data_IF_195257430457
#
_entry.id   IF_195257430457
#
_cell.length_a   1.000
_cell.length_b   1.000
_cell.length_c   1.000
_cell.angle_alpha   90.00
_cell.angle_beta   90.00
_cell.angle_gamma   90.00
#
_symmetry.space_group_name_H-M   'P 1'
#
loop_
_entity.id
_entity.type
_entity.pdbx_description
1 polymer ?
#
# COMPACT_ATOMS: atom_id res chain seq x y z
N UNK A 1 -18.64 -44.03 -6.34
CA UNK A 1 -17.81 -43.67 -4.05
C UNK A 1 -16.97 -43.60 -4.79
N UNK A 2 -15.88 -42.88 -4.06
CA UNK A 2 -16.53 -41.68 -3.12
C UNK A 2 -15.67 -40.12 -3.91
N UNK A 3 -16.96 -39.01 -3.71
CA UNK A 3 -16.24 -38.02 -3.53
C UNK A 3 -15.63 -37.73 -2.30
N UNK A 4 -14.95 -36.02 -1.80
CA UNK A 4 -14.61 -35.27 -1.27
C UNK A 4 -13.09 -35.92 -0.02
N UNK A 5 -11.90 -34.87 -0.24
CA UNK A 5 -11.99 -33.47 -0.02
C UNK A 5 -10.42 -33.07 0.23
N UNK A 6 -9.77 -32.10 -0.15
CA UNK A 6 -9.91 -30.54 -0.14
C UNK A 6 -9.18 -29.62 -0.62
N UNK A 7 -9.44 -28.40 -1.10
CA UNK A 7 -8.94 -27.23 -0.20
C UNK A 7 -7.75 -26.65 -0.43
N UNK A 8 -6.60 -25.82 -1.78
CA UNK A 8 -6.57 -25.29 -1.30
C UNK A 8 -4.76 -24.58 -0.25
N UNK A 9 -3.78 -25.07 -0.69
CA UNK A 9 -2.45 -24.78 -0.34
C UNK A 9 -2.15 -23.80 -1.39
N UNK A 10 -2.67 -22.67 -1.62
CA UNK A 10 -2.28 -21.50 -2.04
C UNK A 10 -1.36 -20.79 -1.44
N UNK A 11 -0.43 -21.01 -1.18
CA UNK A 11 0.56 -20.47 -0.73
C UNK A 11 1.13 -19.12 -0.97
N UNK A 12 0.28 -18.10 -0.98
CA UNK A 12 0.72 -17.07 -0.78
C UNK A 12 2.27 -16.21 -0.61
N UNK A 13 2.86 -16.94 -0.82
CA UNK A 13 4.53 -16.01 -0.81
C UNK A 13 4.26 -14.53 -1.24
N UNK A 14 3.88 -13.62 -0.05
CA UNK A 14 3.62 -12.33 -0.29
C UNK A 14 5.09 -11.69 0.02
N UNK A 15 5.58 -10.83 -0.79
CA UNK A 15 6.75 -10.62 -0.34
C UNK A 15 6.47 -9.67 1.14
N UNK A 16 7.23 -9.77 1.68
CA UNK A 16 7.46 -8.57 3.10
C UNK A 16 6.89 -7.01 2.62
N UNK A 17 7.22 -6.78 1.41
CA UNK A 17 6.65 -5.47 1.13
C UNK A 17 5.31 -5.16 1.55
N UNK A 18 4.68 -6.53 0.57
CA UNK A 18 3.12 -6.88 -0.08
C UNK A 18 2.47 -6.91 1.69
N UNK A 19 3.33 -7.15 2.76
CA UNK A 19 2.18 -7.77 3.95
C UNK A 19 2.36 -6.34 4.61
N UNK A 20 3.39 -5.36 4.77
CA UNK A 20 3.23 -4.19 5.08
C UNK A 20 2.29 -3.30 4.69
N UNK A 21 2.11 -3.36 3.10
CA UNK A 21 0.95 -2.87 2.65
C UNK A 21 -0.52 -3.47 2.70
N UNK A 22 -0.66 -4.47 2.81
CA UNK A 22 -1.90 -4.90 3.54
C UNK A 22 -2.34 -4.36 5.03
N UNK A 23 -1.35 -4.72 5.87
CA UNK A 23 -1.45 -4.45 7.22
C UNK A 23 -1.86 -2.85 7.16
N UNK A 24 -0.96 -1.72 6.61
CA UNK A 24 -1.26 -0.22 6.47
C UNK A 24 -3.02 -0.33 6.01
N UNK A 25 -3.44 -0.80 5.26
CA UNK A 25 -4.77 -0.81 4.00
C UNK A 25 -5.71 -1.24 5.02
N UNK A 26 -5.96 -2.32 5.99
CA UNK A 26 -6.23 -2.61 7.25
C UNK A 26 -6.30 -1.61 8.35
N UNK A 27 -5.60 -1.24 8.19
CA UNK A 27 -5.59 -0.13 9.19
C UNK A 27 -6.09 1.60 8.96
N UNK A 28 -6.50 1.59 8.14
CA UNK A 28 -7.06 2.78 7.52
C UNK A 28 -8.29 2.96 7.06
N UNK A 29 -8.63 3.68 7.74
CA UNK A 29 -10.59 4.45 7.53
C UNK A 29 -10.69 4.35 5.96
N UNK A 30 -12.05 3.81 5.36
CA UNK A 30 -12.50 3.73 4.24
C UNK A 30 -12.39 5.23 3.65
N UNK A 31 -12.88 5.98 4.14
CA UNK A 31 -12.56 7.44 3.86
C UNK A 31 -10.95 8.06 3.22
N UNK A 32 -10.07 7.43 4.17
CA UNK A 32 -8.89 7.42 3.82
C UNK A 32 -8.76 6.87 2.54
N UNK A 33 -8.88 5.69 2.98
CA UNK A 33 -8.70 4.70 1.77
C UNK A 33 -8.77 5.22 0.36
N UNK A 34 -9.82 5.98 0.21
CA UNK A 34 -10.48 6.93 -1.32
C UNK A 34 -9.54 8.18 -1.54
N UNK A 35 -9.30 8.93 -0.18
CA UNK A 35 -8.57 10.01 -0.91
C UNK A 35 -7.27 9.87 -1.21
N UNK A 36 -6.53 8.69 -0.93
CA UNK A 36 -5.11 8.55 -1.19
C UNK A 36 -5.77 7.67 -2.50
N UNK A 37 -6.84 6.95 -3.25
CA UNK A 37 -6.70 6.46 -4.50
C UNK A 37 -6.88 7.67 -5.41
N UNK A 38 -7.64 8.76 -5.14
CA UNK A 38 -7.36 10.07 -5.68
C UNK A 38 -6.74 10.88 -6.15
N UNK A 39 -5.67 10.65 -4.94
CA UNK A 39 -4.56 11.44 -5.29
C UNK A 39 -3.83 11.14 -6.73
N UNK A 40 -3.16 12.82 -7.41
CA UNK A 40 -2.76 12.62 -8.29
C UNK A 40 -1.42 12.29 -8.24
N UNK A 41 -0.30 12.15 -9.16
CA UNK A 41 1.05 11.77 -9.53
C UNK A 41 1.79 13.05 -8.03
N UNK A 42 1.04 13.83 -8.29
CA UNK A 42 2.13 15.18 -7.56
C UNK A 42 1.68 14.78 -6.45
N UNK A 43 0.69 14.65 -5.99
CA UNK A 43 -0.32 14.97 -4.64
C UNK A 43 0.66 13.64 -3.65
N UNK A 44 0.57 12.51 -4.49
CA UNK A 44 1.37 11.47 -3.81
C UNK A 44 2.96 11.17 -3.74
N UNK A 45 3.96 12.23 -4.65
CA UNK A 45 5.07 12.47 -4.29
C UNK A 45 5.36 13.38 -3.65
N UNK A 46 4.51 14.58 -3.02
CA UNK A 46 4.48 15.58 -2.05
C UNK A 46 4.36 14.76 -0.92
N UNK A 47 3.73 13.52 -0.41
CA UNK A 47 2.87 12.75 0.32
C UNK A 47 4.62 12.20 1.07
N UNK A 48 5.11 10.78 -0.50
CA UNK A 48 6.50 10.90 0.06
C UNK A 48 7.75 11.76 0.12
N UNK A 49 7.67 12.95 0.00
CA UNK A 49 8.73 13.26 0.70
C UNK A 49 8.92 13.78 2.03
N UNK A 50 7.04 14.04 1.99
CA UNK A 50 6.98 14.62 3.49
C UNK A 50 7.28 13.30 4.45
N UNK A 51 6.69 12.34 4.25
CA UNK A 51 7.50 10.98 4.77
C UNK A 51 8.46 10.42 4.90
N UNK A 52 9.12 10.25 3.80
CA UNK A 52 10.76 10.40 3.94
C UNK A 52 11.91 11.20 4.97
N UNK A 53 10.91 12.61 4.87
CA UNK A 53 11.86 13.58 5.49
C UNK A 53 11.73 12.91 7.27
N UNK A 54 10.20 12.79 7.79
CA UNK A 54 9.89 12.41 8.80
C UNK A 54 11.26 11.57 9.50
N UNK A 55 10.81 10.26 8.76
CA UNK A 55 11.74 8.76 8.77
C UNK A 55 12.99 9.09 9.00
N UNK A 56 13.91 10.21 8.15
CA UNK A 56 15.22 10.24 8.21
C UNK A 56 15.42 10.74 9.40
N UNK A 57 14.52 12.04 10.17
CA UNK A 57 14.31 12.77 11.12
C UNK A 57 14.66 11.61 12.58
N UNK A 58 13.57 10.66 12.27
CA UNK A 58 13.53 10.03 13.77
C UNK A 58 14.68 8.85 13.56
N UNK A 59 14.60 8.02 12.56
CA UNK A 59 15.58 6.64 12.20
C UNK A 59 17.31 7.54 12.05
N UNK A 60 17.96 7.20 12.92
CA UNK A 60 19.37 8.11 12.69
C UNK A 60 20.12 6.57 11.89
N UNK A 61 19.11 6.64 10.66
CA UNK A 61 19.74 5.69 9.72
C UNK A 61 19.24 5.41 8.19
N UNK A 62 21.05 5.58 7.84
CA UNK A 62 21.09 5.86 6.37
C UNK A 62 20.45 4.50 5.49
N UNK A 63 19.05 4.27 5.67
CA UNK A 63 17.96 3.86 5.08
C UNK A 63 17.93 4.00 3.44
N UNK A 64 17.99 3.35 2.46
CA UNK A 64 18.25 3.84 0.90
C UNK A 64 16.60 4.30 0.55
N UNK A 65 16.14 5.19 0.61
CA UNK A 65 14.91 5.77 0.29
C UNK A 65 14.20 5.23 -0.38
N UNK A 66 14.71 4.56 -1.47
CA UNK A 66 14.37 3.75 -2.55
C UNK A 66 13.23 2.96 -1.75
N UNK A 67 13.81 2.06 -0.73
CA UNK A 67 12.40 0.92 0.05
C UNK A 67 11.10 1.72 0.53
N UNK A 68 11.41 3.06 1.17
CA UNK A 68 10.38 3.85 1.41
C UNK A 68 9.73 4.26 0.44
N UNK A 69 10.08 4.63 -0.68
CA UNK A 69 9.23 4.88 -1.86
C UNK A 69 8.78 4.08 -2.51
N UNK A 70 8.98 2.58 -2.71
CA UNK A 70 8.79 1.60 -3.28
C UNK A 70 7.58 1.30 -2.34
N UNK A 71 7.56 1.09 -1.32
CA UNK A 71 6.26 1.02 -0.97
C UNK A 71 4.89 2.21 -0.59
N UNK A 72 5.40 3.13 -0.32
CA UNK A 72 4.56 4.09 -0.96
C UNK A 72 3.73 4.30 -2.34
N UNK A 73 4.71 3.68 -3.48
CA UNK A 73 4.04 3.61 -4.89
C UNK A 73 3.20 2.69 -4.90
N UNK A 74 3.84 1.39 -4.15
CA UNK A 74 2.68 0.22 -4.68
C UNK A 74 1.33 0.24 -3.72
N UNK A 75 1.73 1.17 -2.27
CA UNK A 75 0.43 1.39 -1.88
C UNK A 75 -0.41 2.62 -3.04
N UNK A 76 -0.33 3.08 -3.31
CA UNK A 76 -1.27 4.20 -3.66
C UNK A 76 -1.25 3.24 -5.18
N UNK A 77 -0.74 2.49 -5.64
CA UNK A 77 -1.10 2.21 -6.79
C UNK A 77 -2.59 0.47 -6.66
N UNK A 78 -2.31 0.13 -5.28
CA UNK A 78 -2.88 -0.88 -5.12
C UNK A 78 -4.37 0.00 -4.69
N UNK A 79 -4.48 1.06 -4.18
CA UNK A 79 -5.45 1.82 -3.34
C UNK A 79 -5.64 2.32 -4.79
N UNK A 80 -5.67 3.06 -5.69
CA UNK A 80 -5.87 3.10 -7.02
C UNK A 80 -7.02 2.46 -8.05
N UNK A 81 -5.88 1.10 -7.98
CA UNK A 81 -7.17 0.11 -8.40
C UNK A 81 -8.02 -0.25 -7.56
N UNK A 82 -8.06 -0.21 -6.94
CA UNK A 82 -9.58 -1.02 -5.29
C UNK A 82 -10.31 -0.17 -5.47
N UNK A 83 -10.17 1.22 -4.61
CA UNK A 83 -10.72 2.22 -4.42
C UNK A 83 -10.74 3.45 -4.94
N UNK A 84 -10.24 3.63 -6.20
CA UNK A 84 -10.45 4.54 -7.35
C UNK A 84 -12.18 4.43 -7.83
N UNK A 85 -13.00 5.77 -6.71
CA UNK A 85 -14.24 5.69 -7.44
C UNK A 85 -14.31 6.58 -8.02
N UNK A 86 -15.15 6.61 -9.53
CA UNK A 86 -15.28 6.99 -10.65
C UNK A 86 -16.53 7.83 -10.15
N UNK A 87 -15.66 9.63 -9.79
CA UNK A 87 -16.97 10.30 -9.60
C UNK A 87 -18.01 10.52 -10.85
N UNK A 88 -19.11 9.60 -11.14
CA UNK A 88 -19.73 10.10 -11.71
C UNK A 88 -20.91 11.18 -11.24
N UNK A 89 -20.19 12.40 -12.66
CA UNK A 89 -21.24 13.29 -12.21
C UNK A 89 -22.64 13.26 -12.84
#
# INVERSE_FOLDING_TARGET
>A
MSDQTDSKDINNNLSPADEIIEEIISELPLKERVAIANMNKEDIEILKNIFNKYVRGKTYTEADDSEYTEIMNNLWSKLQKTHSLRVIK
#
